data_IF_306401963887
#
_entry.id   IF_306401963887
#
_cell.length_a   1.000
_cell.length_b   1.000
_cell.length_c   1.000
_cell.angle_alpha   90.00
_cell.angle_beta   90.00
_cell.angle_gamma   90.00
#
_symmetry.space_group_name_H-M   'P 1'
#
loop_
_entity.id
_entity.type
_entity.pdbx_description
1 polymer ?
#
# COMPACT_ATOMS: atom_id res chain seq x y z
N UNK A 1 -9.38 -0.35 -4.59
CA UNK A 1 -7.93 0.24 -4.86
C UNK A 1 -7.96 1.29 -5.83
N UNK A 2 -8.20 0.98 -7.12
CA UNK A 2 -8.07 2.03 -8.23
C UNK A 2 -8.17 3.36 -8.44
N UNK A 3 -9.79 3.56 -7.48
CA UNK A 3 -10.27 4.97 -7.20
C UNK A 3 -9.38 5.86 -5.64
N UNK A 4 -8.73 4.62 -5.08
CA UNK A 4 -8.23 5.63 -3.77
C UNK A 4 -6.89 5.83 -3.85
N UNK A 5 -6.14 5.23 -5.10
CA UNK A 5 -4.48 5.55 -5.92
C UNK A 5 -4.69 6.14 -7.10
N UNK A 6 -6.35 6.60 -7.38
CA UNK A 6 -6.45 7.74 -8.46
C UNK A 6 -5.30 8.99 -8.49
N UNK A 7 -4.43 9.00 -9.18
CA UNK A 7 -3.66 10.43 -8.69
C UNK A 7 -2.06 10.17 -8.67
N UNK A 8 -1.84 9.34 -7.76
CA UNK A 8 -0.64 8.34 -6.83
C UNK A 8 -0.04 7.08 -7.12
N UNK A 9 -0.58 6.83 -8.00
CA UNK A 9 -0.57 5.22 -8.60
C UNK A 9 1.49 5.53 -9.20
N UNK A 10 1.97 6.65 -9.53
CA UNK A 10 3.51 6.40 -9.45
C UNK A 10 3.79 6.59 -8.71
N UNK A 11 3.77 7.18 -7.10
CA UNK A 11 4.13 7.25 -5.89
C UNK A 11 3.94 6.42 -4.54
N UNK A 12 3.14 5.30 -4.82
CA UNK A 12 2.66 4.67 -4.16
C UNK A 12 1.70 2.98 -4.13
N UNK A 13 2.99 2.42 -4.23
CA UNK A 13 2.71 0.73 -4.05
C UNK A 13 1.83 0.22 -2.99
N UNK A 14 0.03 -0.02 -3.33
CA UNK A 14 -0.99 -0.60 -2.63
C UNK A 14 -0.93 -2.27 -3.02
N UNK A 15 -0.70 -3.23 -2.39
CA UNK A 15 -1.43 -4.65 -2.49
C UNK A 15 -2.40 -4.95 -1.40
N UNK A 16 -2.78 -5.57 -1.33
CA UNK A 16 -4.82 -6.15 -0.71
C UNK A 16 -4.16 -7.95 -0.53
N UNK A 17 -4.07 -8.09 0.44
CA UNK A 17 -3.57 -9.91 0.72
C UNK A 17 -4.60 -10.47 1.58
N UNK A 18 -4.64 -11.59 0.72
CA UNK A 18 -5.78 -12.09 1.36
C UNK A 18 -5.52 -12.92 2.55
N UNK A 19 -5.65 -13.21 3.55
CA UNK A 19 -5.47 -14.38 4.85
C UNK A 19 -5.99 -14.74 5.26
N UNK A 20 -6.37 -16.05 4.96
CA UNK A 20 -6.85 -17.20 5.27
C UNK A 20 -5.97 -18.05 6.65
N UNK A 21 -6.70 -17.56 7.86
CA UNK A 21 -6.90 -18.43 9.07
C UNK A 21 -7.60 -19.96 9.53
N UNK A 22 -7.23 -20.64 9.64
CA UNK A 22 -8.31 -21.56 10.14
C UNK A 22 -7.74 -22.02 11.95
N UNK A 23 -8.83 -21.47 12.54
CA UNK A 23 -8.71 -21.49 14.14
C UNK A 23 -9.72 -22.55 14.69
N UNK A 24 -9.31 -23.20 15.82
CA UNK A 24 -10.29 -24.39 16.71
C UNK A 24 -10.78 -23.77 17.54
N UNK A 25 -11.87 -23.26 17.61
CA UNK A 25 -13.02 -22.98 18.28
C UNK A 25 -13.62 -24.19 19.47
N UNK A 26 -14.21 -23.44 20.49
CA UNK A 26 -14.81 -24.70 21.45
C UNK A 26 -15.98 -24.16 21.04
N UNK A 27 -16.96 -25.07 20.51
CA UNK A 27 -18.52 -25.03 20.23
C UNK A 27 -19.64 -24.34 21.40
N UNK A 28 -19.20 -25.33 22.38
CA UNK A 28 -20.13 -24.83 23.73
C UNK A 28 -19.71 -23.58 24.15
N UNK A 29 -20.57 -22.49 25.09
CA UNK A 29 -19.92 -21.83 26.27
C UNK A 29 -19.20 -22.58 27.45
N UNK A 30 -18.12 -21.91 28.48
CA UNK A 30 -17.91 -22.09 29.51
C UNK A 30 -16.38 -22.29 29.41
N UNK A 31 -15.72 -22.81 30.27
CA UNK A 31 -14.17 -22.66 30.42
C UNK A 31 -13.88 -24.62 30.00
N UNK A 32 -13.18 -24.62 29.28
CA UNK A 32 -13.23 -26.10 28.60
C UNK A 32 -12.77 -27.29 29.79
N UNK A 33 -13.70 -28.38 29.57
CA UNK A 33 -13.29 -29.82 30.15
C UNK A 33 -13.03 -30.77 29.32
N UNK A 34 -12.94 -32.11 29.86
CA UNK A 34 -12.59 -33.15 29.67
C UNK A 34 -13.29 -33.39 28.42
N UNK A 35 -14.54 -33.53 28.17
CA UNK A 35 -15.21 -33.71 26.87
C UNK A 35 -15.75 -32.96 26.15
N UNK A 36 -15.01 -31.64 25.73
CA UNK A 36 -14.77 -30.48 25.32
C UNK A 36 -15.11 -30.56 24.11
N UNK A 37 -15.59 -30.27 22.98
CA UNK A 37 -15.78 -30.28 21.26
C UNK A 37 -15.03 -28.73 20.82
N UNK A 38 -14.26 -29.41 19.86
CA UNK A 38 -13.79 -28.20 19.22
C UNK A 38 -14.37 -28.28 17.68
N UNK A 39 -14.20 -27.22 16.90
CA UNK A 39 -14.93 -27.49 15.43
C UNK A 39 -13.47 -26.18 15.01
N UNK A 40 -13.42 -26.79 13.46
CA UNK A 40 -12.34 -25.55 12.79
C UNK A 40 -13.38 -24.73 11.91
N UNK A 41 -12.93 -23.91 11.79
CA UNK A 41 -13.68 -22.51 12.01
C UNK A 41 -12.12 -21.53 10.40
N UNK A 42 -12.53 -21.87 9.32
CA UNK A 42 -12.19 -20.82 8.36
C UNK A 42 -12.46 -19.27 8.50
N UNK A 43 -11.14 -18.60 8.48
CA UNK A 43 -11.52 -17.01 9.00
C UNK A 43 -10.74 -16.06 7.34
N UNK A 44 -11.46 -15.75 7.13
CA UNK A 44 -10.96 -15.37 5.21
C UNK A 44 -10.63 -13.60 6.20
N UNK A 45 -9.41 -13.05 6.16
CA UNK A 45 -8.90 -11.98 6.67
C UNK A 45 -8.44 -11.29 5.75
N UNK A 46 -8.28 -9.75 5.49
CA UNK A 46 -7.99 -8.92 3.95
C UNK A 46 -7.20 -7.87 4.79
N UNK A 47 -5.50 -8.01 4.51
CA UNK A 47 -4.86 -7.14 4.98
C UNK A 47 -4.50 -6.42 4.02
N UNK A 48 -4.60 -4.95 3.88
CA UNK A 48 -3.83 -4.15 3.21
C UNK A 48 -2.73 -3.49 3.04
N UNK A 49 -1.53 -3.68 2.17
CA UNK A 49 -0.23 -3.41 2.40
C UNK A 49 0.28 -2.27 1.63
N UNK A 50 0.74 -1.49 1.90
CA UNK A 50 1.41 0.28 0.99
C UNK A 50 2.61 0.14 1.29
N UNK A 51 3.19 0.94 0.63
CA UNK A 51 4.42 1.34 0.55
C UNK A 51 4.73 2.53 -0.19
N UNK A 52 5.68 3.49 -0.13
CA UNK A 52 5.78 4.81 -0.65
C UNK A 52 7.06 4.65 -1.88
N UNK A 53 6.90 5.00 -3.16
CA UNK A 53 8.27 5.11 -3.81
C UNK A 53 8.94 6.23 -3.43
N UNK A 54 9.87 6.50 -2.39
CA UNK A 54 10.68 7.83 -1.95
C UNK A 54 11.54 8.05 -3.47
N UNK A 55 12.21 7.21 -4.41
CA UNK A 55 12.51 8.03 -5.33
C UNK A 55 11.57 8.92 -6.40
N UNK A 56 10.82 8.11 -6.24
CA UNK A 56 9.31 8.73 -7.52
C UNK A 56 8.81 10.16 -7.02
N UNK A 57 8.86 10.11 -5.70
CA UNK A 57 8.55 11.10 -4.63
C UNK A 57 9.56 12.11 -4.71
N UNK A 58 11.10 12.13 -4.50
CA UNK A 58 11.75 12.92 -4.53
C UNK A 58 12.20 13.19 -5.89
N UNK A 59 11.80 12.69 -6.95
CA UNK A 59 11.73 12.78 -8.45
C UNK A 59 10.95 13.78 -8.47
N UNK A 60 9.45 13.89 -8.39
CA UNK A 60 8.75 15.03 -8.55
C UNK A 60 8.84 15.99 -7.85
N UNK A 61 9.59 16.36 -6.53
CA UNK A 61 9.88 16.89 -5.14
C UNK A 61 10.91 18.38 -6.40
N UNK A 62 11.60 17.71 -6.74
CA UNK A 62 12.78 18.54 -7.58
C UNK A 62 12.66 18.77 -9.09
N UNK A 63 11.58 18.57 -9.37
CA UNK A 63 10.64 19.45 -10.75
C UNK A 63 9.58 20.03 -10.27
N UNK A 64 8.65 19.91 -9.05
CA UNK A 64 7.31 20.73 -8.68
C UNK A 64 7.74 21.92 -8.27
N UNK A 65 8.29 22.94 -9.44
CA UNK A 65 8.24 24.38 -9.32
C UNK A 65 9.54 24.44 -9.72
N UNK A 66 10.04 24.29 -10.90
CA UNK A 66 11.41 24.35 -11.70
C UNK A 66 10.74 25.90 -12.92
N UNK A 67 11.81 26.66 -12.23
CA UNK A 67 11.49 27.85 -12.72
C UNK A 67 12.62 27.45 -14.11
N UNK A 68 12.05 27.93 -15.37
CA UNK A 68 13.37 28.01 -16.70
C UNK A 68 14.73 28.53 -16.15
N UNK A 69 15.04 29.41 -15.35
CA UNK A 69 16.62 29.70 -15.53
C UNK A 69 17.03 29.91 -13.66
N UNK A 70 16.73 28.87 -12.88
CA UNK A 70 17.37 28.51 -12.00
C UNK A 70 16.96 27.00 -11.05
N UNK A 71 17.32 25.39 -12.05
CA UNK A 71 16.88 24.66 -11.87
C UNK A 71 17.98 23.92 -10.60
N UNK A 72 17.14 23.21 -9.94
CA UNK A 72 17.46 22.64 -9.07
C UNK A 72 18.07 21.02 -9.44
N UNK A 73 18.19 20.87 -10.42
CA UNK A 73 18.21 19.60 -11.17
C UNK A 73 19.38 19.51 -11.84
N UNK A 74 19.83 18.34 -12.39
CA UNK A 74 20.94 18.40 -13.22
C UNK A 74 20.88 18.02 -14.83
N UNK A 75 19.14 17.92 -15.29
CA UNK A 75 18.80 17.34 -16.48
C UNK A 75 18.42 18.74 -17.04
N UNK A 76 18.58 18.48 -18.16
CA UNK A 76 18.53 19.62 -19.57
C UNK A 76 17.72 20.03 -19.62
N UNK A 77 17.31 21.53 -19.78
CA UNK A 77 15.81 22.54 -19.61
C UNK A 77 14.86 21.89 -20.42
N UNK A 78 15.38 21.49 -21.55
CA UNK A 78 14.00 20.77 -22.32
C UNK A 78 13.52 19.43 -21.73
N UNK A 79 14.17 18.69 -21.09
CA UNK A 79 13.88 17.48 -20.58
C UNK A 79 13.02 17.76 -19.34
N UNK A 80 13.08 19.02 -18.82
CA UNK A 80 12.15 19.47 -17.43
C UNK A 80 11.42 19.58 -17.87
N UNK A 81 11.12 20.74 -18.90
CA UNK A 81 9.79 21.35 -19.25
C UNK A 81 8.70 19.77 -19.88
N UNK A 82 9.27 18.83 -20.06
CA UNK A 82 8.89 17.67 -20.80
C UNK A 82 7.85 16.81 -19.42
N UNK A 83 9.10 17.12 -18.61
CA UNK A 83 8.49 16.13 -17.21
C UNK A 83 7.54 17.11 -16.51
N UNK A 84 7.68 18.56 -16.78
CA UNK A 84 6.77 19.03 -15.63
C UNK A 84 5.17 19.26 -16.47
N UNK A 85 4.51 18.34 -17.18
CA UNK A 85 3.56 18.73 -18.08
C UNK A 85 2.36 17.13 -17.66
#
# INVERSE_FOLDING_TARGET
>A
MQKATQGVVEYLSVTLDEVNKTERVQVGRGRPGPNTRYEEVEQVHYRVQWQRDEKAIARAARTDGLFPLTDNTDLPAVEVLRTDR
#
